data_IF_939477381859
#
_entry.id   IF_939477381859
#
_cell.length_a   1.000
_cell.length_b   1.000
_cell.length_c   1.000
_cell.angle_alpha   90.00
_cell.angle_beta   90.00
_cell.angle_gamma   90.00
#
_symmetry.space_group_name_H-M   'P 1'
#
loop_
_entity.id
_entity.type
_entity.pdbx_description
1 polymer ?
#
# COMPACT_ATOMS: atom_id res chain seq x y z
N UNK A 1 -21.77 -33.16 33.90
CA UNK A 1 -21.60 -31.86 34.43
C UNK A 1 -21.92 -30.59 32.96
N UNK A 2 -23.27 -30.07 33.75
CA UNK A 2 -23.72 -29.12 32.56
C UNK A 2 -23.37 -27.94 32.65
N UNK A 3 -23.11 -27.60 31.83
CA UNK A 3 -22.82 -26.45 31.91
C UNK A 3 -24.19 -24.81 31.49
N UNK A 4 -24.22 -24.13 32.67
CA UNK A 4 -25.05 -23.28 32.54
C UNK A 4 -25.08 -22.07 31.75
N UNK A 5 -25.95 -21.66 31.30
CA UNK A 5 -25.88 -20.57 29.71
C UNK A 5 -26.04 -19.69 30.76
N UNK A 6 -25.35 -18.30 30.59
CA UNK A 6 -25.38 -17.20 31.13
C UNK A 6 -25.96 -16.15 29.84
N UNK A 7 -27.19 -15.99 30.28
CA UNK A 7 -27.56 -14.63 29.29
C UNK A 7 -26.88 -13.80 29.73
N UNK A 8 -26.60 -12.70 28.23
CA UNK A 8 -26.13 -11.33 28.93
C UNK A 8 -27.04 -10.18 28.65
N UNK A 9 -27.58 -9.81 29.15
CA UNK A 9 -28.99 -8.71 29.07
C UNK A 9 -28.61 -7.62 28.10
N UNK A 10 -29.17 -7.07 27.33
CA UNK A 10 -29.35 -6.24 26.89
C UNK A 10 -29.02 -5.04 27.49
N UNK A 11 -28.79 -4.18 27.33
CA UNK A 11 -28.63 -2.79 27.89
C UNK A 11 -28.69 -1.90 26.47
N UNK A 12 -30.00 -0.92 26.72
CA UNK A 12 -30.52 -0.50 25.55
C UNK A 12 -30.07 1.14 26.04
N UNK A 13 -29.05 1.82 26.05
CA UNK A 13 -29.03 3.74 26.37
C UNK A 13 -27.58 3.95 26.26
N UNK A 14 -26.79 3.23 25.35
CA UNK A 14 -25.79 4.71 25.33
C UNK A 14 -25.48 5.24 24.18
N UNK A 15 -26.11 6.71 24.49
CA UNK A 15 -25.98 7.39 23.29
C UNK A 15 -24.84 7.82 23.01
N UNK A 16 -23.98 8.00 21.91
CA UNK A 16 -22.72 8.66 21.90
C UNK A 16 -22.73 9.46 21.26
N UNK A 17 -22.02 10.82 22.40
CA UNK A 17 -22.22 12.00 22.02
C UNK A 17 -21.18 12.40 20.92
N UNK A 18 -21.48 12.77 19.87
CA UNK A 18 -19.94 13.35 18.84
C UNK A 18 -19.06 14.32 19.68
N UNK A 19 -18.25 14.03 20.18
CA UNK A 19 -17.29 15.27 20.23
C UNK A 19 -16.65 16.42 19.29
N UNK A 20 -17.07 17.13 19.75
CA UNK A 20 -16.79 18.56 18.50
C UNK A 20 -15.53 18.20 18.39
N UNK A 21 -14.84 18.10 17.36
CA UNK A 21 -13.37 18.80 16.79
C UNK A 21 -13.63 19.94 17.12
N UNK A 22 -12.58 20.65 17.53
CA UNK A 22 -12.05 22.00 17.40
C UNK A 22 -11.55 22.28 15.84
N UNK A 23 -11.83 23.22 15.50
CA UNK A 23 -11.48 23.49 14.59
C UNK A 23 -9.85 24.37 14.09
N UNK A 24 -9.14 22.93 14.18
CA UNK A 24 -7.76 23.03 13.76
C UNK A 24 -7.70 22.89 12.03
N UNK A 25 -7.52 24.47 11.28
CA UNK A 25 -7.57 24.61 9.62
C UNK A 25 -6.60 23.47 9.49
N UNK A 26 -7.20 21.91 8.95
CA UNK A 26 -6.51 21.08 8.44
C UNK A 26 -6.01 21.88 6.93
N UNK A 27 -4.94 22.45 6.27
CA UNK A 27 -3.88 22.44 5.38
C UNK A 27 -3.86 21.35 4.78
N UNK A 28 -4.40 20.31 4.20
CA UNK A 28 -4.40 19.37 3.44
C UNK A 28 -2.89 19.48 2.85
N UNK A 29 -1.56 18.86 3.22
CA UNK A 29 -0.71 18.67 2.53
C UNK A 29 -0.51 18.31 0.87
N UNK A 30 -0.09 19.07 -0.15
CA UNK A 30 -0.21 18.54 -1.36
C UNK A 30 -0.36 17.41 -1.82
N UNK A 31 -0.24 16.72 -2.63
CA UNK A 31 -0.05 15.33 -2.92
C UNK A 31 1.94 14.91 -3.12
N UNK A 32 2.27 16.22 -3.37
CA UNK A 32 3.78 16.08 -3.63
C UNK A 32 4.83 16.45 -2.26
N UNK A 33 3.89 16.91 -1.11
CA UNK A 33 4.73 17.11 -0.11
C UNK A 33 4.33 15.69 1.03
N UNK A 34 3.06 15.04 0.63
CA UNK A 34 3.58 13.47 1.41
C UNK A 34 4.00 12.16 0.59
N UNK A 35 4.31 12.29 -0.67
CA UNK A 35 5.22 11.63 -1.36
C UNK A 35 7.33 12.02 -1.18
N UNK A 36 7.20 13.76 -0.55
CA UNK A 36 8.60 13.83 -0.48
C UNK A 36 8.73 13.06 0.85
N UNK A 37 7.61 13.30 1.98
CA UNK A 37 8.03 13.24 3.68
C UNK A 37 8.39 11.29 3.31
N UNK A 38 7.51 11.00 2.51
CA UNK A 38 7.41 9.44 2.27
C UNK A 38 8.94 8.56 1.99
N UNK A 39 9.77 9.43 1.10
CA UNK A 39 10.75 9.26 0.63
C UNK A 39 11.78 9.38 1.76
N UNK A 40 11.85 10.74 2.12
CA UNK A 40 12.59 10.81 3.41
C UNK A 40 12.37 10.00 4.18
N UNK A 41 11.29 9.56 4.84
CA UNK A 41 10.97 8.13 5.88
C UNK A 41 11.61 6.66 5.20
N UNK A 42 11.21 6.85 3.97
CA UNK A 42 11.91 5.43 3.76
C UNK A 42 13.52 5.24 3.35
N UNK A 43 14.21 6.72 3.56
CA UNK A 43 15.15 6.66 3.49
C UNK A 43 15.98 6.64 4.77
N UNK A 44 15.43 7.18 5.64
CA UNK A 44 15.86 7.20 7.09
C UNK A 44 15.56 5.59 7.92
N UNK A 45 14.54 5.00 7.65
CA UNK A 45 14.53 3.49 7.83
C UNK A 45 15.15 3.07 6.75
N UNK A 46 15.87 3.32 5.65
CA UNK A 46 16.99 2.21 5.15
C UNK A 46 16.02 1.51 4.48
N UNK A 47 14.67 1.78 4.19
CA UNK A 47 13.58 1.29 3.65
C UNK A 47 14.62 1.35 1.51
N UNK A 48 14.44 2.83 1.57
CA UNK A 48 15.11 3.03 0.53
C UNK A 48 16.65 3.16 0.07
N UNK A 49 17.48 2.31 -0.38
CA UNK A 49 18.87 2.49 -0.23
C UNK A 49 19.23 2.74 -1.40
N UNK A 50 20.37 3.47 -2.16
CA UNK A 50 20.71 4.00 -3.13
C UNK A 50 22.76 2.89 -2.97
N UNK A 51 22.98 2.50 -4.30
CA UNK A 51 24.14 1.62 -4.67
C UNK A 51 23.96 1.00 -5.78
N UNK A 52 24.81 -0.07 -5.90
CA UNK A 52 24.74 -0.92 -6.75
C UNK A 52 24.09 -2.80 -6.03
N UNK A 53 22.58 -2.72 -6.80
CA UNK A 53 21.73 -3.64 -6.54
C UNK A 53 21.77 -4.43 -7.73
N UNK A 54 21.19 -5.97 -7.63
CA UNK A 54 20.88 -7.11 -8.51
C UNK A 54 19.81 -7.32 -7.81
N UNK A 55 18.75 -7.21 -9.26
CA UNK A 55 17.03 -7.36 -8.72
C UNK A 55 17.27 -8.51 -8.49
N UNK A 56 16.19 -9.90 -8.24
CA UNK A 56 15.26 -11.05 -8.52
C UNK A 56 15.52 -11.64 -10.20
N UNK A 57 15.83 -11.00 -11.07
CA UNK A 57 15.74 -11.08 -12.20
C UNK A 57 17.01 -10.80 -12.86
N UNK A 58 17.90 -10.60 -12.02
CA UNK A 58 19.44 -10.25 -12.83
C UNK A 58 19.79 -8.39 -13.19
N UNK A 59 18.53 -8.17 -13.32
CA UNK A 59 18.58 -6.71 -13.76
C UNK A 59 19.62 -5.84 -12.29
N UNK A 60 20.54 -4.97 -13.23
CA UNK A 60 21.29 -4.05 -11.88
C UNK A 60 20.28 -2.57 -11.61
N UNK A 61 20.80 -2.16 -10.39
CA UNK A 61 19.69 -1.16 -10.22
C UNK A 61 20.29 -0.21 -9.13
N UNK A 62 20.45 1.21 -9.34
CA UNK A 62 20.90 2.02 -8.31
C UNK A 62 20.27 2.99 -7.29
N UNK A 63 19.14 1.58 -6.91
CA UNK A 63 18.67 1.87 -5.87
C UNK A 63 18.16 0.22 -5.45
N UNK A 64 17.57 0.32 -4.28
CA UNK A 64 16.90 -0.83 -3.85
C UNK A 64 15.78 -0.15 -2.45
N UNK A 65 14.50 -1.07 -3.02
CA UNK A 65 13.65 -0.67 -1.84
C UNK A 65 13.26 -2.34 -1.14
N UNK A 66 12.95 -2.07 0.37
CA UNK A 66 13.21 -3.17 0.96
C UNK A 66 12.15 -3.05 1.83
N UNK A 67 10.80 -3.19 1.41
CA UNK A 67 10.01 -3.29 2.62
C UNK A 67 10.07 -4.20 3.84
N UNK A 68 10.49 -4.83 3.71
CA UNK A 68 10.51 -5.82 5.20
C UNK A 68 11.52 -4.88 6.54
N UNK A 69 11.89 -3.63 5.87
CA UNK A 69 12.77 -3.09 6.66
C UNK A 69 12.11 -1.82 7.65
N UNK A 70 10.78 -2.13 7.37
CA UNK A 70 9.70 -1.90 8.21
C UNK A 70 9.34 -2.47 9.60
N UNK A 71 10.20 -2.92 10.15
CA UNK A 71 10.15 -3.94 11.43
C UNK A 71 9.85 -3.56 12.73
N UNK A 72 10.05 -2.26 13.04
CA UNK A 72 9.54 -1.83 14.08
C UNK A 72 8.05 -0.95 13.82
N UNK A 73 7.46 -1.33 15.53
CA UNK A 73 5.74 -0.47 15.84
C UNK A 73 5.92 1.18 15.15
N UNK A 74 6.70 1.93 15.55
CA UNK A 74 6.99 3.23 15.18
C UNK A 74 6.96 3.61 13.79
N UNK A 75 7.65 2.43 13.10
CA UNK A 75 7.85 3.01 11.71
C UNK A 75 6.77 1.83 10.90
N UNK A 76 6.17 1.24 11.63
CA UNK A 76 4.59 0.71 11.06
C UNK A 76 3.52 2.06 11.47
N UNK A 77 3.76 2.18 12.40
CA UNK A 77 2.56 3.43 12.44
C UNK A 77 2.75 4.49 11.57
N UNK A 78 4.14 4.87 11.76
CA UNK A 78 4.17 6.13 10.29
C UNK A 78 4.00 5.89 8.88
N UNK A 79 3.86 4.53 8.65
CA UNK A 79 3.95 3.88 7.10
C UNK A 79 2.20 4.12 7.10
N UNK A 80 1.31 3.61 7.91
CA UNK A 80 0.37 3.31 7.86
C UNK A 80 -0.45 5.06 7.79
N UNK A 81 0.29 5.65 8.48
CA UNK A 81 -0.49 6.97 8.50
C UNK A 81 0.04 7.60 6.92
N UNK A 82 0.69 7.24 6.20
CA UNK A 82 1.12 7.29 4.37
C UNK A 82 0.29 6.97 3.83
N UNK A 83 -0.17 5.48 3.99
CA UNK A 83 -1.53 5.00 3.03
C UNK A 83 -2.60 5.33 3.67
N UNK A 84 -3.04 5.54 4.52
CA UNK A 84 -4.11 5.90 5.16
C UNK A 84 -4.35 7.81 4.38
N UNK A 85 -3.08 8.31 4.29
CA UNK A 85 -3.08 9.70 3.97
C UNK A 85 -3.57 9.36 1.93
N UNK A 86 -2.30 9.14 1.53
CA UNK A 86 -2.76 8.36 -0.16
C UNK A 86 -3.84 7.82 -0.72
N UNK A 87 -4.67 7.14 0.64
CA UNK A 87 -5.94 6.57 0.57
C UNK A 87 -7.23 7.05 0.00
N UNK A 88 -7.12 8.50 1.51
CA UNK A 88 -8.20 9.89 1.50
C UNK A 88 -7.90 10.69 0.09
N UNK A 89 -6.79 10.71 0.03
CA UNK A 89 -6.80 11.95 -1.60
C UNK A 89 -6.73 11.16 -2.53
N UNK A 90 -7.10 9.75 -3.16
CA UNK A 90 -7.10 9.01 -4.13
C UNK A 90 -9.13 8.60 -3.97
N UNK A 91 -9.39 8.87 -2.63
CA UNK A 91 -11.05 8.59 -2.48
C UNK A 91 -11.62 10.32 -2.94
N UNK A 92 -10.81 11.25 -2.14
CA UNK A 92 -11.27 12.85 -2.41
C UNK A 92 -11.17 13.44 -3.76
N UNK A 93 -10.56 12.59 -4.30
CA UNK A 93 -10.31 13.19 -5.91
C UNK A 93 -11.12 12.32 -6.75
N UNK A 94 -11.63 11.24 -6.56
CA UNK A 94 -12.70 10.18 -6.88
C UNK A 94 -12.35 9.30 -7.83
N UNK A 95 -11.06 8.92 -7.51
CA UNK A 95 -9.87 7.99 -8.50
C UNK A 95 -10.11 6.40 -7.44
N UNK A 96 -10.67 6.23 -6.80
CA UNK A 96 -10.92 4.92 -5.52
C UNK A 96 -12.33 5.36 -4.95
N UNK A 97 -12.95 4.46 -4.77
CA UNK A 97 -14.05 4.38 -4.17
C UNK A 97 -14.17 2.78 -3.27
N UNK A 98 -14.36 2.41 -1.80
CA UNK A 98 -14.22 1.04 -1.57
C UNK A 98 -15.07 1.12 0.16
N UNK A 99 -15.35 0.17 0.56
CA UNK A 99 -16.28 -0.18 1.32
C UNK A 99 -15.00 -1.26 2.38
N UNK A 100 -14.20 -1.67 2.47
CA UNK A 100 -13.42 -2.30 3.20
C UNK A 100 -11.68 -2.73 2.23
N UNK A 101 -11.35 -3.20 3.58
CA UNK A 101 -9.37 -3.21 2.94
C UNK A 101 -9.45 -4.96 2.70
N UNK A 102 -8.34 -5.00 1.82
CA UNK A 102 -7.93 -6.44 1.50
C UNK A 102 -6.51 -6.56 1.97
N UNK A 103 -5.65 -7.40 2.52
CA UNK A 103 -4.37 -7.50 2.72
C UNK A 103 -3.49 -8.76 2.57
N UNK A 104 -3.31 -8.96 0.84
CA UNK A 104 -2.28 -10.41 0.90
C UNK A 104 -1.77 -10.90 1.60
N UNK A 105 -1.66 -12.32 1.76
CA UNK A 105 -0.07 -12.77 2.45
C UNK A 105 0.92 -12.62 1.67
N UNK A 106 2.00 -12.29 2.40
CA UNK A 106 2.30 -12.24 3.96
C UNK A 106 2.12 -10.90 4.20
N UNK A 107 2.88 -9.34 3.58
CA UNK A 107 3.35 -8.27 3.78
C UNK A 107 1.82 -7.64 4.00
N UNK A 108 0.95 -7.96 3.18
CA UNK A 108 -0.11 -6.81 2.72
C UNK A 108 -1.28 -7.45 4.24
N UNK A 109 -0.95 -8.50 5.29
CA UNK A 109 -1.38 -8.47 6.50
C UNK A 109 -1.37 -7.60 7.05
N UNK A 110 -0.11 -7.33 7.64
CA UNK A 110 0.57 -6.22 8.87
C UNK A 110 0.11 -5.10 8.07
N UNK A 111 0.36 -4.96 6.58
CA UNK A 111 -0.31 -3.66 5.81
C UNK A 111 -1.74 -3.10 5.82
N UNK A 112 -2.53 -3.69 5.62
CA UNK A 112 -3.83 -3.92 6.04
C UNK A 112 -4.55 -3.88 7.47
N UNK A 113 -4.13 -4.36 8.31
CA UNK A 113 -4.32 -3.88 9.78
C UNK A 113 -3.99 -2.91 10.39
N UNK A 114 -2.60 -2.24 10.06
CA UNK A 114 -2.34 -1.33 9.99
C UNK A 114 -3.04 0.23 9.44
N UNK A 115 -2.82 0.04 8.60
CA UNK A 115 -3.70 0.87 7.57
C UNK A 115 -5.38 1.42 8.17
N UNK A 116 -6.19 -0.05 8.52
CA UNK A 116 -7.73 0.51 8.82
C UNK A 116 -7.58 0.86 10.40
N UNK A 117 -6.85 0.73 10.83
CA UNK A 117 -6.09 1.62 12.15
C UNK A 117 -5.97 3.33 11.94
N UNK A 118 -4.80 3.28 11.11
CA UNK A 118 -4.70 4.64 10.93
C UNK A 118 -6.44 5.12 10.18
N UNK A 119 -6.74 4.51 9.28
CA UNK A 119 -8.01 5.27 8.67
C UNK A 119 -9.35 5.36 9.54
N UNK A 120 -9.35 4.37 10.92
CA UNK A 120 -10.13 4.56 11.83
C UNK A 120 -9.70 6.24 12.46
N UNK A 121 -8.41 6.17 13.01
CA UNK A 121 -8.29 7.13 13.69
C UNK A 121 -8.16 8.63 13.09
N UNK A 122 -8.77 9.04 11.76
CA UNK A 122 -8.98 10.06 10.43
C UNK A 122 -10.52 9.91 10.75
N UNK A 123 -11.30 9.16 11.03
CA UNK A 123 -12.66 9.00 11.45
C UNK A 123 -13.40 8.12 10.12
N UNK A 124 -12.63 7.28 9.48
CA UNK A 124 -13.03 6.18 8.55
C UNK A 124 -12.76 4.92 9.01
N UNK A 125 -13.78 4.13 9.91
CA UNK A 125 -13.57 2.69 10.40
C UNK A 125 -14.22 2.17 9.21
N UNK A 126 -13.70 1.23 8.71
CA UNK A 126 -13.60 0.19 7.86
C UNK A 126 -13.57 -0.98 8.05
N UNK A 127 -13.63 -2.50 8.01
CA UNK A 127 -13.83 -3.60 7.79
C UNK A 127 -12.26 -4.15 7.19
N UNK A 128 -11.62 -4.93 7.59
CA UNK A 128 -10.49 -5.43 7.10
C UNK A 128 -10.41 -7.24 7.02
N UNK A 129 -9.74 -7.61 5.89
CA UNK A 129 -9.70 -9.17 5.85
C UNK A 129 -8.59 -9.58 4.76
N UNK A 130 -7.77 -10.58 5.35
CA UNK A 130 -6.73 -11.32 4.88
C UNK A 130 -6.80 -12.47 4.19
N UNK A 131 -5.52 -12.99 3.53
CA UNK A 131 -5.90 -14.49 2.66
C UNK A 131 -4.76 -15.49 3.68
N UNK A 132 -4.69 -16.62 4.36
CA UNK A 132 -3.73 -17.31 4.39
C UNK A 132 -3.13 -17.74 3.01
N UNK A 133 -2.16 -18.52 2.99
CA UNK A 133 -1.44 -19.61 1.81
C UNK A 133 -2.06 -20.67 1.75
N UNK A 134 -2.30 -21.42 3.15
CA UNK A 134 -2.94 -22.56 2.92
C UNK A 134 -4.67 -22.48 3.52
N UNK A 135 -5.48 -23.52 2.88
CA UNK A 135 -6.79 -23.82 4.34
C UNK A 135 -6.14 -24.12 5.40
N UNK A 136 -6.79 -23.70 6.43
CA UNK A 136 -7.12 -24.90 7.28
C UNK A 136 -8.39 -25.58 7.30
N UNK A 137 -8.44 -27.05 7.94
CA UNK A 137 -9.45 -27.87 7.75
C UNK A 137 -10.44 -27.69 8.93
N UNK A 138 -10.09 -26.77 9.78
CA UNK A 138 -10.40 -26.60 11.29
C UNK A 138 -10.73 -25.77 12.11
N UNK A 139 -11.23 -25.50 12.72
CA UNK A 139 -11.70 -24.04 13.59
C UNK A 139 -12.75 -22.96 12.27
N UNK A 140 -12.26 -21.85 12.69
CA UNK A 140 -12.85 -20.58 11.58
C UNK A 140 -12.16 -21.14 10.02
N UNK A 141 -12.42 -22.26 9.52
CA UNK A 141 -12.07 -22.94 8.53
C UNK A 141 -11.68 -21.66 7.04
N UNK A 142 -11.24 -22.60 5.92
CA UNK A 142 -10.87 -21.37 4.74
C UNK A 142 -9.94 -20.71 4.40
N UNK A 143 -9.89 -20.34 3.21
CA UNK A 143 -8.65 -18.95 2.80
C UNK A 143 -8.97 -17.81 3.47
N UNK A 144 -9.92 -16.98 4.11
CA UNK A 144 -10.05 -15.67 4.59
C UNK A 144 -10.08 -15.87 5.66
N UNK A 145 -9.30 -14.80 6.33
CA UNK A 145 -9.57 -14.30 7.96
C UNK A 145 -9.83 -13.07 8.10
N UNK A 146 -10.95 -12.69 9.09
CA UNK A 146 -12.05 -10.83 9.19
C UNK A 146 -12.87 -11.15 8.84
N UNK A 147 -13.11 -9.74 8.22
CA UNK A 147 -14.83 -9.78 7.60
C UNK A 147 -14.71 -10.57 6.41
N UNK A 148 -16.25 -10.72 6.22
CA UNK A 148 -16.21 -11.31 4.51
C UNK A 148 -15.76 -10.34 3.49
N UNK A 149 -15.60 -10.80 2.52
CA UNK A 149 -15.44 -9.56 1.54
C UNK A 149 -16.64 -10.13 1.00
N UNK A 150 -17.24 -8.46 0.68
CA UNK A 150 -18.17 -7.77 0.03
C UNK A 150 -17.85 -6.81 -0.24
N UNK A 151 -19.43 -5.93 -1.47
CA UNK A 151 -18.85 -4.29 -1.88
C UNK A 151 -17.33 -4.16 -3.14
N UNK A 152 -16.99 -3.18 -2.38
CA UNK A 152 -15.66 -2.16 -3.10
C UNK A 152 -14.68 -2.73 -2.00
N UNK A 153 -13.72 -3.52 -2.59
CA UNK A 153 -12.80 -3.96 -1.87
C UNK A 153 -11.12 -3.59 -2.39
N UNK A 154 -10.37 -2.73 -1.29
CA UNK A 154 -9.09 -2.04 -1.55
C UNK A 154 -8.25 -3.03 -1.41
N UNK A 155 -7.12 -3.31 -2.22
CA UNK A 155 -5.98 -3.87 -2.05
C UNK A 155 -4.83 -3.23 -1.40
N UNK A 156 -4.39 -3.58 -0.11
CA UNK A 156 -3.15 -2.77 0.71
C UNK A 156 -1.92 -3.94 0.35
N UNK A 157 -1.15 -3.57 -0.60
CA UNK A 157 0.23 -4.26 -0.31
C UNK A 157 1.59 -3.39 -0.68
N UNK A 158 2.77 -4.17 -0.84
CA UNK A 158 4.20 -3.34 -0.78
C UNK A 158 4.58 -2.76 -2.40
N UNK A 159 4.55 -3.34 -2.92
CA UNK A 159 5.06 -3.03 -4.68
C UNK A 159 4.37 -3.98 -5.17
N UNK A 160 4.55 -3.60 -7.14
CA UNK A 160 3.99 -3.96 -8.04
C UNK A 160 5.47 -4.55 -8.66
N UNK A 161 5.64 -5.98 -8.44
CA UNK A 161 6.90 -6.14 -9.55
C UNK A 161 6.71 -7.22 -11.01
N UNK A 162 5.43 -8.19 -11.10
CA UNK A 162 5.50 -8.69 -12.13
C UNK A 162 3.54 -8.66 -12.48
N UNK A 163 3.02 -8.25 -10.66
CA UNK A 163 1.71 -8.08 -10.65
C UNK A 163 0.71 -9.46 -10.42
N UNK A 164 1.68 -10.75 -10.18
CA UNK A 164 0.84 -12.24 -10.33
C UNK A 164 0.21 -12.11 -8.92
N UNK A 165 0.94 -12.11 -7.67
CA UNK A 165 0.26 -12.19 -6.55
C UNK A 165 -1.29 -11.33 -6.36
N UNK A 166 -1.06 -9.53 -7.22
CA UNK A 166 -1.95 -9.16 -7.20
C UNK A 166 -3.14 -9.60 -7.82
N UNK A 167 -3.17 -9.87 -9.33
CA UNK A 167 -4.01 -10.90 -10.20
C UNK A 167 -4.39 -12.00 -9.07
N UNK A 168 -4.04 -12.55 -8.56
CA UNK A 168 -4.57 -13.52 -7.28
C UNK A 168 -5.59 -12.90 -6.69
N UNK A 169 -5.18 -11.77 -6.14
CA UNK A 169 -6.10 -11.42 -5.00
C UNK A 169 -7.05 -10.79 -5.94
N UNK A 170 -7.17 -10.00 -6.47
CA UNK A 170 -8.05 -9.63 -7.79
C UNK A 170 -9.16 -10.89 -8.40
N UNK A 171 -8.20 -11.93 -8.48
CA UNK A 171 -9.21 -13.14 -9.12
C UNK A 171 -10.15 -13.62 -7.27
N UNK A 172 -9.28 -13.88 -6.91
CA UNK A 172 -10.07 -14.45 -5.08
C UNK A 172 -11.08 -13.32 -4.30
N UNK A 173 -10.97 -12.10 -4.72
CA UNK A 173 -12.25 -11.04 -4.60
C UNK A 173 -13.44 -11.47 -5.23
N UNK A 174 -13.20 -11.04 -6.24
CA UNK A 174 -14.42 -11.61 -7.84
C UNK A 174 -14.72 -13.09 -7.16
N UNK A 175 -13.96 -13.88 -7.25
CA UNK A 175 -14.31 -15.75 -6.65
C UNK A 175 -15.55 -15.32 -4.89
N UNK A 176 -15.64 -14.33 -4.59
CA UNK A 176 -16.11 -14.01 -3.46
C UNK A 176 -17.57 -13.09 -3.47
N UNK A 177 -17.92 -12.71 -5.52
CA UNK A 177 -18.59 -11.91 -5.41
C UNK A 177 -18.40 -10.66 -5.36
N UNK A 178 -17.50 -9.80 -4.80
CA UNK A 178 -17.10 -8.71 -4.72
C UNK A 178 -16.07 -8.12 -5.32
N UNK A 179 -16.19 -6.57 -5.68
CA UNK A 179 -15.56 -5.82 -6.70
C UNK A 179 -14.08 -5.73 -6.09
N UNK A 180 -13.07 -5.59 -6.99
CA UNK A 180 -11.80 -5.11 -6.88
C UNK A 180 -11.73 -3.59 -7.01
N UNK A 181 -11.41 -2.90 -6.10
CA UNK A 181 -12.08 -1.18 -6.03
C UNK A 181 -10.97 -0.43 -6.39
N UNK A 182 -8.87 -1.17 -6.19
CA UNK A 182 -8.31 -0.72 -6.53
C UNK A 182 -6.77 -1.46 -5.75
N UNK A 183 -5.99 -1.06 -6.30
CA UNK A 183 -4.22 -0.95 -5.38
C UNK A 183 -3.81 -0.01 -4.67
N UNK A 184 -3.22 -0.55 -3.37
CA UNK A 184 -2.39 0.75 -2.84
C UNK A 184 -0.91 0.14 -2.26
N UNK A 185 0.15 0.93 -3.38
CA UNK A 185 1.24 0.45 -3.17
C UNK A 185 2.08 1.29 -2.90
N UNK A 186 3.47 1.01 -1.76
CA UNK A 186 4.29 2.17 -1.39
C UNK A 186 5.02 2.73 -2.07
N UNK A 187 5.47 1.87 -3.79
CA UNK A 187 6.58 2.60 -4.63
C UNK A 187 5.80 1.96 -6.32
N UNK A 188 5.24 3.05 -7.03
CA UNK A 188 6.04 2.68 -8.51
C UNK A 188 6.80 3.00 -9.01
N UNK A 189 7.58 1.77 -9.36
CA UNK A 189 8.83 1.97 -9.72
C UNK A 189 9.05 2.25 -11.14
N UNK A 190 7.59 2.31 -12.08
CA UNK A 190 7.70 2.79 -13.76
C UNK A 190 8.01 2.00 -14.43
N UNK A 191 8.56 0.52 -14.05
CA UNK A 191 9.72 0.39 -14.55
C UNK A 191 8.63 -0.82 -15.96
N UNK A 192 9.46 -0.97 -17.18
CA UNK A 192 9.15 -1.85 -18.18
C UNK A 192 9.87 -3.67 -17.24
N UNK A 193 8.26 -4.50 -17.58
CA UNK A 193 8.08 -5.62 -17.71
C UNK A 193 9.28 -6.24 -18.73
N UNK A 194 9.95 -7.38 -18.35
CA UNK A 194 10.45 -8.37 -19.22
C UNK A 194 11.81 -8.19 -19.27
N UNK A 195 12.43 -9.45 -19.68
CA UNK A 195 13.92 -9.36 -19.77
C UNK A 195 14.67 -8.36 -20.64
N UNK A 196 16.03 -7.66 -20.66
CA UNK A 196 16.56 -6.54 -21.22
C UNK A 196 16.39 -6.52 -22.36
N UNK A 197 16.74 -7.95 -23.32
CA UNK A 197 16.36 -8.15 -24.83
C UNK A 197 14.99 -7.85 -25.14
N UNK A 198 14.03 -7.87 -24.06
CA UNK A 198 12.31 -8.14 -24.80
C UNK A 198 11.80 -7.19 -24.16
N UNK A 199 12.27 -5.97 -23.67
CA UNK A 199 11.26 -4.95 -22.77
C UNK A 199 9.88 -4.45 -22.80
N UNK A 200 9.00 -5.13 -22.79
CA UNK A 200 7.64 -4.38 -22.65
C UNK A 200 7.76 -2.68 -23.21
N UNK A 201 6.36 -2.47 -23.63
CA UNK A 201 6.70 -0.59 -23.33
C UNK A 201 5.72 0.03 -22.46
N UNK A 202 5.12 -1.30 -22.01
CA UNK A 202 4.16 -0.69 -20.22
C UNK A 202 5.27 -1.10 -19.25
N UNK A 203 4.86 -0.34 -17.92
CA UNK A 203 4.85 -0.35 -16.59
C UNK A 203 4.39 -1.33 -16.44
N UNK A 204 5.02 -2.58 -15.29
CA UNK A 204 4.10 -3.51 -14.16
C UNK A 204 2.68 -2.83 -13.85
N UNK A 205 2.41 -1.64 -13.44
CA UNK A 205 1.52 -0.89 -12.92
C UNK A 205 0.60 -0.96 -13.73
N UNK A 206 0.86 -0.02 -15.31
CA UNK A 206 0.10 -0.23 -16.67
C UNK A 206 -0.63 -1.16 -17.22
N UNK A 207 0.52 -2.41 -17.08
CA UNK A 207 -0.14 -3.93 -17.37
C UNK A 207 -0.90 -4.32 -16.36
N UNK A 208 -0.75 -4.07 -14.95
CA UNK A 208 -1.71 -4.70 -13.99
C UNK A 208 -3.18 -4.24 -14.47
N UNK A 209 -3.24 -2.71 -14.53
CA UNK A 209 -4.43 -2.00 -14.59
C UNK A 209 -5.02 -2.63 -15.78
N UNK A 210 -4.46 -2.70 -16.63
CA UNK A 210 -5.05 -2.37 -18.03
C UNK A 210 -5.57 -4.20 -18.23
N UNK A 211 -5.21 -4.94 -17.11
CA UNK A 211 -5.45 -6.64 -17.55
C UNK A 211 -6.68 -6.53 -16.33
N UNK A 212 -6.57 -6.03 -15.40
CA UNK A 212 -7.24 -6.37 -14.53
C UNK A 212 -8.89 -5.01 -14.32
N UNK A 213 -8.64 -4.41 -14.83
CA UNK A 213 -9.31 -3.22 -14.92
C UNK A 213 -9.75 -2.21 -13.39
N UNK A 214 -8.52 -2.73 -12.70
CA UNK A 214 -8.18 -2.20 -11.07
C UNK A 214 -6.95 -1.51 -10.85
N UNK A 215 -7.61 -0.03 -10.60
CA UNK A 215 -6.64 1.03 -10.66
C UNK A 215 -5.61 1.20 -9.45
N UNK A 216 -4.19 1.68 -9.83
CA UNK A 216 -3.47 1.62 -8.45
C UNK A 216 -3.19 2.72 -8.01
N UNK A 217 -2.95 2.95 -6.62
CA UNK A 217 -2.61 3.73 -6.21
C UNK A 217 -1.54 3.74 -5.31
N UNK A 218 -0.24 4.92 -5.74
CA UNK A 218 1.10 4.78 -5.25
C UNK A 218 1.31 5.88 -3.99
N UNK A 219 2.29 5.84 -3.05
CA UNK A 219 2.53 6.88 -1.69
C UNK A 219 3.46 7.30 -3.14
N UNK A 220 4.46 6.67 -3.38
CA UNK A 220 5.33 7.45 -4.64
C UNK A 220 5.76 6.66 -5.41
N UNK A 221 6.79 7.61 -6.39
CA UNK A 221 6.65 6.89 -7.82
C UNK A 221 8.12 7.34 -7.91
N UNK A 222 9.31 6.48 -9.13
CA UNK A 222 9.88 7.19 -9.70
C UNK A 222 10.36 8.07 -9.98
N UNK A 223 9.37 9.03 -10.76
CA UNK A 223 9.48 10.40 -11.11
C UNK A 223 9.68 11.54 -9.63
N UNK A 224 9.06 11.11 -8.84
CA UNK A 224 9.10 11.67 -7.49
C UNK A 224 10.01 11.54 -6.95
N UNK A 225 10.89 10.38 -7.14
CA UNK A 225 12.26 10.00 -6.42
C UNK A 225 13.19 10.90 -7.20
N UNK A 226 12.82 11.02 -8.45
CA UNK A 226 13.58 11.91 -9.41
C UNK A 226 13.72 13.47 -9.01
N UNK A 227 12.35 14.05 -8.73
CA UNK A 227 12.06 15.34 -8.33
C UNK A 227 13.00 15.69 -7.12
N UNK A 228 12.35 14.62 -6.13
CA UNK A 228 13.38 14.72 -4.55
C UNK A 228 15.18 15.06 -4.70
N UNK A 229 15.52 14.11 -5.39
CA UNK A 229 17.17 13.95 -5.74
C UNK A 229 17.31 15.30 -6.07
N UNK A 230 16.60 16.16 -7.59
CA UNK A 230 16.71 17.58 -7.42
C UNK A 230 16.43 18.39 -6.75
N UNK A 231 15.70 18.40 -5.80
CA UNK A 231 15.64 19.49 -5.00
C UNK A 231 16.49 19.68 -3.93
N UNK A 232 16.44 20.85 -3.62
CA UNK A 232 17.98 21.86 -2.68
C UNK A 232 17.58 21.39 -1.20
N UNK A 233 16.98 19.89 -0.96
CA UNK A 233 17.12 20.02 1.03
C UNK A 233 18.35 19.32 1.12
N UNK A 234 18.65 19.45 2.20
CA UNK A 234 19.96 19.24 2.71
C UNK A 234 20.00 17.76 2.56
N UNK A 235 18.58 16.70 2.56
CA UNK A 235 19.27 15.17 2.34
C UNK A 235 19.31 14.41 1.48
N UNK A 236 18.57 15.64 -0.27
CA UNK A 236 18.60 15.35 -1.33
C UNK A 236 20.01 15.85 -1.76
N UNK A 237 20.47 16.68 -1.42
CA UNK A 237 21.70 17.46 -1.40
C UNK A 237 22.83 16.12 -1.38
N UNK A 238 23.36 15.34 -0.36
CA UNK A 238 23.92 13.98 0.03
C UNK A 238 23.58 13.16 -0.65
N UNK A 239 22.59 12.86 -1.43
CA UNK A 239 22.21 12.08 -2.37
C UNK A 239 22.39 12.35 -3.80
N UNK A 240 22.86 13.87 -4.42
CA UNK A 240 23.15 14.30 -5.20
C UNK A 240 24.12 13.41 -6.44
N UNK A 241 25.32 13.11 -6.01
CA UNK A 241 25.48 11.53 -6.78
C UNK A 241 25.13 10.69 -7.51
N UNK A 242 23.43 10.49 -6.85
CA UNK A 242 22.82 9.12 -7.11
C UNK A 242 21.97 9.53 -8.34
N UNK A 243 21.93 10.62 -8.20
CA UNK A 243 21.09 11.41 -9.42
C UNK A 243 20.91 10.84 -10.71
N UNK A 244 22.32 10.95 -11.60
CA UNK A 244 22.62 10.88 -13.06
C UNK A 244 22.49 8.86 -12.87
N UNK A 245 22.84 8.06 -11.96
CA UNK A 245 22.95 6.82 -12.21
C UNK A 245 21.27 6.52 -12.15
N UNK A 246 20.01 7.03 -11.46
CA UNK A 246 18.94 6.54 -10.65
C UNK A 246 18.34 7.51 -12.78
N UNK A 247 18.53 8.28 -13.41
CA UNK A 247 18.38 9.20 -14.51
C UNK A 247 18.52 8.08 -15.65
N UNK A 248 19.58 7.34 -15.84
CA UNK A 248 20.03 6.56 -16.60
C UNK A 248 19.11 5.02 -16.54
N UNK A 249 19.37 4.15 -15.25
CA UNK A 249 18.25 3.38 -15.24
C UNK A 249 16.53 3.55 -15.90
N UNK A 250 16.08 4.98 -15.12
CA UNK A 250 15.39 5.75 -15.99
C UNK A 250 14.39 5.68 -17.17
N UNK A 251 15.72 6.30 -17.92
CA UNK A 251 15.88 6.33 -19.31
C UNK A 251 16.22 4.50 -19.81
N UNK A 252 16.38 3.84 -19.63
CA UNK A 252 16.94 2.25 -20.15
C UNK A 252 15.40 1.69 -19.59
N UNK A 253 14.93 1.77 -18.54
CA UNK A 253 13.99 0.93 -17.59
C UNK A 253 12.70 1.37 -17.66
N UNK A 254 12.82 2.34 -17.39
CA UNK A 254 11.09 3.51 -17.37
C UNK A 254 10.18 3.35 -18.72
N UNK A 255 9.15 2.87 -18.14
CA UNK A 255 7.84 3.43 -18.85
C UNK A 255 7.30 4.37 -19.62
#
# INVERSE_FOLDING_TARGET
MRYARTTIGDNPGRQFRPVRASEASLIQPSVNHTSEQFIEFALETGVLAFGDFTTKSGRKTPYFFNAGRFDRGAALLRLAGFYAQAILEARDCGRIRFDMLFGPAYKGIALAAATAMALAERGLDVPYSYNRKEAKDHGEGGMLVGAPLQGRVLIIDDVITDGAAKRESVALIRAQGAEPAGVVIMLDRMERIGPDHALSSESAVRAFERATDTPVVSITDLERLLQFLRSDTAQAGALRPQLAAVESYRKRYGA
#
